data_IF_015878332937
#
_entry.id   IF_015878332937
#
_cell.length_a   1.000
_cell.length_b   1.000
_cell.length_c   1.000
_cell.angle_alpha   90.00
_cell.angle_beta   90.00
_cell.angle_gamma   90.00
#
_symmetry.space_group_name_H-M   'P 1'
#
loop_
_entity.id
_entity.type
_entity.pdbx_description
1 polymer ?
#
# COMPACT_ATOMS: atom_id res chain seq x y z
N UNK A 1 -2.73 15.85 0.80
CA UNK A 1 -1.84 16.01 1.66
C UNK A 1 -0.83 14.83 1.60
N UNK A 2 0.50 14.84 2.48
CA UNK A 2 1.26 14.14 2.40
C UNK A 2 1.43 13.25 3.59
N UNK A 3 1.39 11.51 3.08
CA UNK A 3 1.76 10.54 4.22
C UNK A 3 3.10 9.65 3.99
N UNK A 4 3.52 9.24 5.05
CA UNK A 4 4.64 8.35 5.04
C UNK A 4 4.11 6.83 4.98
N UNK A 5 4.51 6.13 4.26
CA UNK A 5 4.32 4.16 4.54
C UNK A 5 4.89 4.33 5.54
N UNK A 6 4.29 3.38 6.82
CA UNK A 6 5.19 3.21 7.84
C UNK A 6 5.05 1.76 7.73
N UNK A 7 4.17 0.96 7.04
CA UNK A 7 3.88 -0.64 6.87
C UNK A 7 3.48 -1.02 5.25
N UNK A 8 3.79 -2.34 5.25
CA UNK A 8 3.12 -3.02 3.97
C UNK A 8 2.84 -4.17 4.20
N UNK A 9 1.45 -4.43 3.82
CA UNK A 9 0.87 -6.19 4.61
C UNK A 9 0.88 -6.86 3.16
N UNK A 10 1.56 -7.84 2.97
CA UNK A 10 1.41 -8.88 1.65
C UNK A 10 0.07 -9.08 2.18
N UNK A 11 -0.95 -10.12 1.57
CA UNK A 11 -1.31 -11.38 1.96
C UNK A 11 -0.60 -12.71 1.64
N UNK A 12 -1.42 -13.48 2.51
CA UNK A 12 -0.46 -14.90 2.80
C UNK A 12 -1.49 -16.14 1.83
N UNK A 13 -1.07 -16.57 1.62
CA UNK A 13 -1.70 -17.76 0.36
C UNK A 13 -1.14 -18.96 0.96
N UNK A 14 -0.83 -19.32 2.12
CA UNK A 14 -0.24 -20.19 2.43
C UNK A 14 0.50 -21.40 1.23
N UNK A 15 0.27 -22.37 1.53
CA UNK A 15 0.87 -23.83 0.33
C UNK A 15 -0.06 -23.74 -1.36
N UNK A 16 -1.29 -23.46 -1.01
CA UNK A 16 -2.57 -23.32 -2.17
C UNK A 16 -1.76 -22.38 -3.14
N UNK A 17 -0.71 -21.70 -3.22
CA UNK A 17 -0.47 -20.22 -4.28
C UNK A 17 -1.44 -19.73 -4.84
N UNK A 18 -0.85 -18.59 -5.77
CA UNK A 18 -2.27 -17.76 -5.73
C UNK A 18 -2.78 -18.41 -7.37
N UNK A 19 -3.93 -18.08 -7.39
CA UNK A 19 -4.88 -18.50 -8.90
C UNK A 19 -3.61 -17.88 -10.08
N UNK A 20 -3.76 -18.35 -11.09
CA UNK A 20 -3.09 -17.89 -12.45
C UNK A 20 -3.36 -16.34 -12.92
N UNK A 21 -4.19 -15.90 -12.42
CA UNK A 21 -5.00 -14.66 -12.75
C UNK A 21 -5.46 -13.70 -11.66
N UNK A 22 -4.83 -13.93 -10.66
CA UNK A 22 -4.56 -13.06 -9.37
C UNK A 22 -3.77 -12.07 -9.60
N UNK A 23 -3.82 -10.74 -9.37
CA UNK A 23 -3.33 -9.29 -9.26
C UNK A 23 -3.09 -9.41 -7.70
N UNK A 24 -1.77 -9.12 -7.18
CA UNK A 24 -1.44 -8.61 -5.98
C UNK A 24 -1.61 -7.77 -5.33
N UNK A 25 -2.72 -7.52 -4.41
CA UNK A 25 -2.71 -6.14 -3.52
C UNK A 25 -2.89 -6.32 -2.21
N UNK A 26 -1.73 -5.18 -1.99
CA UNK A 26 -0.87 -5.06 -0.61
C UNK A 26 -1.69 -4.24 0.25
N UNK A 27 -2.30 -4.19 1.74
CA UNK A 27 -2.62 -2.93 2.62
C UNK A 27 -1.55 -2.48 2.84
N UNK A 28 -0.93 -1.02 2.67
CA UNK A 28 -0.26 0.07 2.72
C UNK A 28 -0.77 0.91 3.87
N UNK A 29 0.02 0.82 4.87
CA UNK A 29 -0.21 1.71 5.92
C UNK A 29 0.39 3.12 6.18
N UNK A 30 -0.37 4.06 6.37
CA UNK A 30 0.22 5.02 6.07
C UNK A 30 -0.09 6.19 6.88
N UNK A 31 0.51 7.16 7.42
CA UNK A 31 0.62 8.12 8.64
C UNK A 31 0.97 9.85 8.17
N UNK A 32 -0.18 10.49 8.34
CA UNK A 32 0.09 11.82 8.16
C UNK A 32 0.73 12.40 8.81
N UNK A 33 0.86 14.02 8.70
CA UNK A 33 1.65 14.82 9.97
C UNK A 33 1.68 15.11 10.65
N UNK A 34 -0.32 14.85 11.71
CA UNK A 34 -0.37 14.73 12.47
C UNK A 34 -0.42 12.94 13.75
N UNK A 35 -0.10 12.41 12.79
CA UNK A 35 0.16 11.51 13.34
C UNK A 35 -1.18 9.80 13.13
N UNK A 36 -2.26 10.34 12.17
CA UNK A 36 -3.28 9.54 11.76
C UNK A 36 -3.04 8.65 11.28
N UNK A 37 -3.07 7.15 11.24
CA UNK A 37 -2.88 6.42 10.44
C UNK A 37 -4.14 5.87 9.17
N UNK A 38 -3.76 5.36 8.28
CA UNK A 38 -4.98 5.50 7.04
C UNK A 38 -4.66 4.03 6.16
N UNK A 39 -5.23 2.93 6.11
CA UNK A 39 -4.98 1.64 4.94
C UNK A 39 -5.22 2.46 3.52
N UNK A 40 -4.06 1.86 2.70
CA UNK A 40 -4.55 1.82 1.24
C UNK A 40 -4.10 1.05 0.92
N UNK A 41 -5.19 0.64 -0.15
CA UNK A 41 -5.08 -0.58 -1.58
C UNK A 41 -4.43 -0.18 -2.60
N UNK A 42 -3.35 -1.23 -2.40
CA UNK A 42 -2.62 -1.08 -3.65
C UNK A 42 -1.83 -2.58 -4.59
N UNK A 43 -1.43 -2.39 -5.36
CA UNK A 43 -1.08 -3.17 -6.17
C UNK A 43 0.33 -3.36 -5.81
N UNK A 44 1.13 -4.55 -5.91
CA UNK A 44 2.28 -4.86 -5.50
C UNK A 44 3.26 -4.77 -6.59
N UNK A 45 2.59 -4.58 -8.07
CA UNK A 45 3.10 -4.11 -8.91
C UNK A 45 3.33 -2.47 -8.75
N UNK A 46 2.39 -1.76 -8.64
CA UNK A 46 2.63 -0.75 -8.21
C UNK A 46 3.56 0.27 -7.40
N UNK A 47 3.79 -0.36 -6.46
CA UNK A 47 4.15 -0.46 -5.35
C UNK A 47 6.06 -0.60 -5.70
N UNK A 48 6.07 -1.21 -6.21
CA UNK A 48 7.44 -1.74 -7.13
C UNK A 48 8.02 -0.37 -8.34
N UNK A 49 7.29 -0.10 -9.42
CA UNK A 49 7.27 0.64 -10.30
C UNK A 49 7.30 2.13 -10.04
N UNK A 50 6.34 2.29 -9.05
CA UNK A 50 6.79 3.57 -8.36
C UNK A 50 7.90 3.97 -7.06
N UNK A 51 8.35 2.89 -6.84
CA UNK A 51 9.47 2.52 -6.49
C UNK A 51 9.64 3.18 -4.54
N UNK A 52 7.86 2.75 -3.88
CA UNK A 52 7.13 2.75 -3.02
C UNK A 52 7.71 1.45 -1.90
N UNK A 53 8.12 1.80 -0.66
CA UNK A 53 8.86 1.01 0.29
C UNK A 53 8.33 1.93 1.52
N UNK A 54 8.50 1.24 3.06
CA UNK A 54 8.32 1.55 3.87
C UNK A 54 9.67 2.73 3.95
N UNK A 55 8.86 3.51 5.07
CA UNK A 55 9.94 5.16 4.87
C UNK A 55 9.60 6.20 3.42
N UNK A 56 9.03 5.52 2.31
CA UNK A 56 8.71 6.50 0.60
C UNK A 56 7.20 7.56 1.59
N UNK A 57 7.35 8.54 1.34
CA UNK A 57 6.21 9.57 1.32
C UNK A 57 5.49 9.60 -0.33
N UNK A 58 4.06 9.57 -0.10
CA UNK A 58 3.08 9.33 -1.12
C UNK A 58 2.20 10.91 -0.68
N UNK A 59 2.33 11.71 -2.00
CA UNK A 59 0.97 12.64 -1.75
C UNK A 59 0.19 12.12 -2.58
N UNK A 60 -1.43 12.38 -1.80
CA UNK A 60 -2.66 11.87 -2.17
C UNK A 60 -3.38 13.03 -1.83
N UNK A 61 -3.67 13.50 -3.19
CA UNK A 61 -5.00 14.22 -3.57
C UNK A 61 -6.43 13.61 -2.90
N UNK A 62 -6.82 14.68 -1.75
CA UNK A 62 -7.97 14.15 -1.38
C UNK A 62 -9.37 13.48 -2.23
N UNK A 63 -9.46 12.53 -2.13
CA UNK A 63 -10.25 11.98 -3.47
C UNK A 63 -12.03 12.24 -2.93
N UNK A 64 -12.53 13.52 -3.18
CA UNK A 64 -13.74 13.62 -3.25
C UNK A 64 -14.67 12.48 -2.97
N UNK A 65 -15.61 12.40 -2.20
CA UNK A 65 -16.65 11.04 -1.71
C UNK A 65 -18.13 11.09 -2.93
#
# INVERSE_FOLDING_TARGET
MRYKIIEILEPDFGCEGRPEVYVQVDDVVVEDDLGSQHILKMEDAKLYELKLDIGSYMEIEEVDD
#
